data_IF_558631445979
#
_entry.id   IF_558631445979
#
_cell.length_a   1.000
_cell.length_b   1.000
_cell.length_c   1.000
_cell.angle_alpha   90.00
_cell.angle_beta   90.00
_cell.angle_gamma   90.00
#
_symmetry.space_group_name_H-M   'P 1'
#
loop_
_entity.id
_entity.type
_entity.pdbx_description
1 polymer ?
#
# COMPACT_ATOMS: atom_id res chain seq x y z
N UNK A 1 -42.74 -1.43 -7.93
CA UNK A 1 -42.82 0.07 -8.29
C UNK A 1 -43.68 0.82 -7.80
N UNK A 2 -43.64 1.80 -6.75
CA UNK A 2 -44.64 2.39 -5.82
C UNK A 2 -45.54 3.70 -7.15
N UNK A 3 -46.74 4.09 -6.50
CA UNK A 3 -47.69 4.89 -7.32
C UNK A 3 -47.05 5.76 -7.79
N UNK A 4 -46.12 6.42 -7.23
CA UNK A 4 -45.05 7.64 -7.48
C UNK A 4 -44.35 7.48 -8.68
N UNK A 5 -43.40 6.34 -8.43
CA UNK A 5 -42.63 6.27 -9.33
C UNK A 5 -43.09 5.68 -10.89
N UNK A 6 -44.54 5.32 -10.68
CA UNK A 6 -45.22 5.10 -11.95
C UNK A 6 -45.56 6.31 -12.58
N UNK A 7 -45.86 7.35 -11.71
CA UNK A 7 -45.76 8.88 -12.14
C UNK A 7 -44.97 9.39 -12.42
N UNK A 8 -43.81 9.25 -12.23
CA UNK A 8 -42.56 9.55 -12.56
C UNK A 8 -42.36 9.59 -13.83
N UNK A 9 -42.34 8.33 -13.91
CA UNK A 9 -41.87 7.83 -15.44
C UNK A 9 -43.03 7.69 -16.70
N UNK A 10 -44.32 7.99 -16.15
CA UNK A 10 -45.25 8.08 -17.18
C UNK A 10 -45.06 9.44 -17.62
N UNK A 11 -44.51 10.71 -16.79
CA UNK A 11 -44.23 11.98 -16.70
C UNK A 11 -43.17 12.39 -17.83
N UNK A 12 -42.31 11.50 -17.57
CA UNK A 12 -40.89 11.40 -18.31
C UNK A 12 -41.30 10.95 -19.71
N UNK A 13 -41.98 9.95 -20.03
CA UNK A 13 -42.18 9.42 -21.74
C UNK A 13 -43.16 10.23 -21.86
N UNK A 14 -44.35 10.61 -21.90
CA UNK A 14 -44.64 12.01 -22.20
C UNK A 14 -43.96 13.43 -22.33
N UNK A 15 -43.31 13.74 -22.32
CA UNK A 15 -42.15 14.74 -21.69
C UNK A 15 -40.97 14.25 -23.40
N UNK A 16 -40.27 12.72 -23.29
CA UNK A 16 -39.73 12.53 -24.52
C UNK A 16 -40.72 12.40 -25.66
N UNK A 17 -41.96 12.02 -25.50
CA UNK A 17 -43.15 11.88 -26.89
C UNK A 17 -42.77 12.91 -27.71
N UNK A 18 -42.98 14.41 -27.18
CA UNK A 18 -43.12 15.52 -27.00
C UNK A 18 -42.30 16.22 -27.89
N UNK A 19 -40.64 16.17 -27.24
CA UNK A 19 -39.55 16.73 -27.84
C UNK A 19 -38.49 16.22 -28.20
N UNK A 20 -38.23 14.74 -28.36
CA UNK A 20 -37.85 13.64 -29.31
C UNK A 20 -37.92 14.02 -30.84
N UNK A 21 -39.44 13.58 -31.31
CA UNK A 21 -39.38 13.91 -32.66
C UNK A 21 -39.13 15.01 -33.50
N UNK A 22 -39.06 15.75 -32.96
CA UNK A 22 -38.80 17.27 -33.57
C UNK A 22 -37.29 17.92 -33.21
N UNK A 23 -36.55 17.24 -32.41
CA UNK A 23 -35.57 17.50 -32.09
C UNK A 23 -35.66 19.01 -30.63
N UNK A 24 -36.64 19.14 -30.61
CA UNK A 24 -36.77 20.64 -29.41
C UNK A 24 -36.23 20.69 -28.27
N UNK A 25 -35.85 19.12 -28.02
CA UNK A 25 -34.96 19.26 -26.77
C UNK A 25 -33.75 19.94 -26.58
N UNK A 26 -33.20 20.23 -27.69
CA UNK A 26 -31.99 21.34 -27.96
C UNK A 26 -32.22 22.52 -27.24
N UNK A 27 -33.29 23.29 -27.48
CA UNK A 27 -33.61 24.33 -27.34
C UNK A 27 -34.15 24.39 -25.46
N UNK A 28 -34.22 23.37 -24.89
CA UNK A 28 -34.88 22.84 -23.41
C UNK A 28 -34.07 22.18 -22.57
N UNK A 29 -32.57 22.42 -22.89
CA UNK A 29 -31.71 21.55 -22.24
C UNK A 29 -31.74 22.43 -20.89
N UNK A 30 -31.83 23.17 -20.50
CA UNK A 30 -31.61 24.03 -19.26
C UNK A 30 -33.05 23.18 -18.31
N UNK A 31 -33.95 22.81 -19.19
CA UNK A 31 -35.49 23.26 -17.84
C UNK A 31 -35.44 21.47 -17.73
N UNK A 32 -34.88 20.86 -18.85
CA UNK A 32 -34.27 19.02 -18.71
C UNK A 32 -33.38 19.00 -17.91
N UNK A 33 -32.76 19.67 -17.45
CA UNK A 33 -31.13 19.42 -16.39
C UNK A 33 -32.30 20.08 -15.22
N UNK A 34 -33.06 21.07 -14.75
CA UNK A 34 -33.97 21.37 -13.78
C UNK A 34 -34.31 19.61 -13.75
N UNK A 35 -35.59 19.09 -14.49
CA UNK A 35 -36.31 18.48 -14.38
C UNK A 35 -35.27 16.99 -13.89
N UNK A 36 -34.38 16.83 -14.26
CA UNK A 36 -33.27 15.65 -14.13
C UNK A 36 -33.23 15.82 -12.14
N UNK A 37 -32.29 17.35 -12.04
CA UNK A 37 -31.58 17.75 -10.90
C UNK A 37 -32.80 17.67 -10.10
N UNK A 38 -34.31 17.59 -9.82
CA UNK A 38 -35.21 17.78 -8.86
C UNK A 38 -35.79 16.54 -8.69
N UNK A 39 -36.04 15.60 -9.57
CA UNK A 39 -35.78 14.21 -9.68
C UNK A 39 -35.02 13.52 -8.53
N UNK A 40 -33.84 13.95 -8.82
CA UNK A 40 -32.55 13.25 -8.39
C UNK A 40 -32.38 13.51 -6.46
N UNK A 41 -32.72 15.29 -6.34
CA UNK A 41 -32.89 15.39 -5.62
C UNK A 41 -34.01 14.96 -4.05
N UNK A 42 -34.88 14.77 -5.21
CA UNK A 42 -36.00 14.30 -4.01
C UNK A 42 -36.61 12.86 -3.99
N UNK A 43 -36.05 11.97 -4.78
CA UNK A 43 -36.40 10.52 -5.06
C UNK A 43 -35.36 9.98 -3.74
N UNK A 44 -36.10 8.92 -3.07
CA UNK A 44 -35.85 8.58 -1.80
C UNK A 44 -35.13 7.10 -2.15
N UNK A 45 -35.63 6.42 -3.42
CA UNK A 45 -35.05 5.28 -3.86
C UNK A 45 -34.55 5.29 -5.44
N UNK A 46 -32.90 5.41 -5.03
CA UNK A 46 -32.13 6.06 -6.43
C UNK A 46 -32.07 4.96 -7.21
N UNK A 47 -32.13 3.31 -7.13
CA UNK A 47 -32.50 2.16 -7.67
C UNK A 47 -33.50 2.39 -8.23
N UNK A 48 -34.45 2.27 -7.57
CA UNK A 48 -35.92 2.30 -8.67
C UNK A 48 -36.15 3.37 -10.08
N UNK A 49 -34.94 4.52 -9.82
CA UNK A 49 -34.64 5.41 -10.64
C UNK A 49 -34.23 5.41 -12.12
N UNK A 50 -33.23 4.43 -11.64
CA UNK A 50 -32.42 3.89 -12.76
C UNK A 50 -32.88 2.50 -13.48
N UNK A 51 -33.49 1.94 -12.80
CA UNK A 51 -34.65 0.66 -13.90
C UNK A 51 -35.80 1.15 -14.23
N UNK A 52 -36.08 2.87 -14.57
CA UNK A 52 -37.46 3.24 -14.86
C UNK A 52 -37.07 3.19 -16.55
N UNK A 53 -38.04 2.42 -17.38
CA UNK A 53 -37.83 2.55 -18.43
C UNK A 53 -37.69 4.04 -19.27
N UNK A 54 -38.18 5.10 -19.10
CA UNK A 54 -37.97 6.56 -19.78
C UNK A 54 -36.76 7.30 -18.81
N UNK A 55 -35.89 7.07 -17.37
CA UNK A 55 -35.15 7.72 -17.32
C UNK A 55 -34.16 8.04 -18.13
N UNK A 56 -33.46 6.41 -18.37
CA UNK A 56 -32.06 6.93 -18.90
C UNK A 56 -32.10 7.44 -20.56
N UNK A 57 -33.50 7.08 -21.15
CA UNK A 57 -33.67 7.63 -22.53
C UNK A 57 -33.96 9.23 -22.29
N UNK A 58 -34.51 9.88 -21.14
CA UNK A 58 -34.42 11.28 -20.90
C UNK A 58 -32.71 11.56 -21.20
N UNK A 59 -31.94 10.96 -20.67
CA UNK A 59 -31.15 11.10 -20.34
C UNK A 59 -29.56 11.43 -21.85
N UNK A 60 -30.57 10.08 -22.57
CA UNK A 60 -29.89 10.10 -23.78
C UNK A 60 -30.46 11.19 -25.23
N UNK A 61 -31.32 12.05 -24.69
CA UNK A 61 -31.82 13.41 -25.45
C UNK A 61 -30.44 14.30 -25.35
N UNK A 62 -29.67 14.37 -23.89
CA UNK A 62 -28.40 15.31 -23.91
C UNK A 62 -27.79 15.16 -24.75
N UNK A 63 -27.57 15.49 -26.14
CA UNK A 63 -26.67 15.15 -27.02
C UNK A 63 -25.46 15.97 -27.30
N UNK A 64 -25.31 17.29 -26.68
CA UNK A 64 -24.41 17.94 -26.33
C UNK A 64 -23.64 17.71 -25.42
N UNK A 65 -21.85 17.14 -25.42
CA UNK A 65 -21.00 16.55 -24.52
C UNK A 65 -21.46 17.30 -22.95
N UNK A 66 -21.02 18.62 -23.33
CA UNK A 66 -21.33 19.66 -21.91
C UNK A 66 -22.12 19.69 -20.98
N UNK A 67 -23.54 19.38 -21.88
CA UNK A 67 -24.91 19.39 -21.37
C UNK A 67 -24.68 17.78 -20.29
N UNK A 68 -24.69 16.44 -20.95
CA UNK A 68 -24.94 15.20 -20.83
C UNK A 68 -23.52 14.82 -19.62
N UNK A 69 -22.97 15.70 -19.46
CA UNK A 69 -21.23 14.85 -18.19
C UNK A 69 -21.71 15.57 -17.23
N UNK A 70 -22.55 17.31 -17.40
CA UNK A 70 -23.40 17.91 -16.36
C UNK A 70 -24.48 17.14 -15.63
N UNK A 71 -25.49 16.29 -16.46
CA UNK A 71 -26.63 15.80 -16.12
C UNK A 71 -25.94 14.53 -15.24
N UNK A 72 -24.86 13.43 -15.95
CA UNK A 72 -24.45 12.32 -15.41
C UNK A 72 -23.67 12.80 -14.25
N UNK A 73 -22.90 13.73 -13.99
CA UNK A 73 -21.92 14.03 -12.85
C UNK A 73 -23.38 14.25 -11.72
N UNK A 74 -24.43 14.93 -11.51
CA UNK A 74 -25.42 15.76 -10.75
C UNK A 74 -25.95 14.44 -10.39
N UNK A 75 -26.67 13.30 -11.65
CA UNK A 75 -27.26 11.88 -10.52
C UNK A 75 -26.28 10.86 -9.89
N UNK A 76 -25.06 11.09 -10.43
CA UNK A 76 -24.06 10.58 -9.36
C UNK A 76 -23.67 11.18 -8.06
N UNK A 77 -23.47 12.31 -8.10
CA UNK A 77 -23.40 12.99 -6.81
C UNK A 77 -24.71 13.00 -5.88
N UNK A 78 -25.77 13.20 -6.34
CA UNK A 78 -27.06 13.78 -6.05
C UNK A 78 -28.03 12.15 -5.36
N UNK A 79 -27.14 10.73 -6.23
CA UNK A 79 -27.44 9.84 -6.17
C UNK A 79 -26.71 9.44 -4.18
N UNK A 80 -27.59 9.16 -3.00
CA UNK A 80 -27.68 9.23 -1.95
C UNK A 80 -26.86 7.53 -1.85
N UNK A 81 -25.93 6.88 -2.66
CA UNK A 81 -25.90 5.54 -2.82
C UNK A 81 -25.00 5.43 -1.38
N UNK A 82 -24.55 6.45 -0.91
CA UNK A 82 -23.31 5.72 0.20
C UNK A 82 -24.10 5.02 0.92
N UNK A 83 -25.64 5.20 1.60
CA UNK A 83 -26.10 4.09 2.23
C UNK A 83 -26.71 2.87 1.95
N UNK A 84 -26.35 2.48 0.61
CA UNK A 84 -26.79 0.64 0.37
C UNK A 84 -25.91 0.62 -0.74
N UNK A 85 -25.91 -0.84 -0.54
CA UNK A 85 -25.01 -1.71 -1.93
C UNK A 85 -25.90 -2.05 -2.86
N UNK A 86 -25.30 -2.01 -3.80
CA UNK A 86 -25.66 -2.26 -5.22
C UNK A 86 -25.82 -3.69 -5.60
N UNK A 87 -26.77 -4.26 -6.19
CA UNK A 87 -25.91 -5.46 -6.93
C UNK A 87 -26.98 -6.26 -7.55
N UNK A 88 -28.33 -5.08 -8.03
CA UNK A 88 -29.08 -5.27 -8.86
C UNK A 88 -28.04 -5.25 -10.49
N UNK A 89 -28.02 -6.05 -11.10
CA UNK A 89 -27.58 -5.87 -12.50
C UNK A 89 -27.72 -4.26 -13.23
N UNK A 90 -29.14 -4.83 -13.44
CA UNK A 90 -29.69 -3.11 -14.52
C UNK A 90 -29.25 -2.29 -13.92
N UNK A 91 -28.98 -1.95 -12.15
CA UNK A 91 -28.73 -0.85 -11.98
C UNK A 91 -26.89 -0.50 -11.91
N UNK A 92 -26.66 -1.68 -11.50
CA UNK A 92 -24.97 -1.38 -11.76
C UNK A 92 -24.77 -1.15 -13.13
N UNK A 93 -25.11 -1.88 -14.41
CA UNK A 93 -25.08 -1.49 -15.41
C UNK A 93 -25.30 -0.09 -15.88
N UNK A 94 -26.22 1.25 -15.55
CA UNK A 94 -26.56 2.37 -15.03
C UNK A 94 -25.69 2.81 -15.39
N UNK A 95 -25.44 2.80 -13.65
CA UNK A 95 -24.25 3.21 -13.39
C UNK A 95 -23.11 3.36 -13.19
N UNK A 96 -22.35 2.21 -14.68
CA UNK A 96 -21.50 1.84 -15.15
C UNK A 96 -21.16 2.72 -16.77
N UNK A 97 -22.82 3.31 -17.23
CA UNK A 97 -22.90 3.99 -18.32
C UNK A 97 -23.16 5.55 -18.14
N UNK A 98 -23.15 5.82 -16.36
CA UNK A 98 -23.58 7.34 -16.35
C UNK A 98 -21.62 7.22 -15.75
N UNK A 99 -20.85 6.11 -15.62
CA UNK A 99 -19.52 6.42 -15.31
C UNK A 99 -18.85 6.45 -16.23
N UNK A 100 -19.05 6.25 -17.28
CA UNK A 100 -18.28 5.84 -18.46
C UNK A 100 -18.36 7.52 -19.19
N UNK A 101 -19.71 7.94 -19.01
CA UNK A 101 -19.99 8.85 -20.08
C UNK A 101 -18.97 10.00 -19.19
N UNK A 102 -18.91 10.34 -17.72
CA UNK A 102 -17.97 11.00 -17.21
C UNK A 102 -16.20 10.51 -17.00
N UNK A 103 -15.79 9.67 -17.38
CA UNK A 103 -14.65 9.13 -17.79
C UNK A 103 -14.42 10.04 -18.86
N UNK A 104 -15.02 9.71 -20.17
CA UNK A 104 -15.06 10.05 -21.66
C UNK A 104 -14.40 11.77 -21.80
N UNK A 105 -15.25 12.11 -20.85
CA UNK A 105 -15.10 13.47 -20.92
C UNK A 105 -13.74 14.08 -20.25
N UNK A 106 -12.87 12.89 -19.93
CA UNK A 106 -11.95 13.14 -19.20
C UNK A 106 -10.53 13.57 -20.34
N UNK A 107 -9.66 14.61 -20.80
CA UNK A 107 -8.83 14.64 -21.42
C UNK A 107 -7.90 15.37 -21.43
N UNK A 108 -6.57 15.52 -21.83
CA UNK A 108 -5.15 16.58 -21.25
C UNK A 108 -5.73 17.83 -20.96
N UNK A 109 -6.41 18.47 -20.82
CA UNK A 109 -7.20 20.14 -20.95
C UNK A 109 -7.91 20.22 -19.81
N UNK A 110 -8.37 18.82 -19.42
CA UNK A 110 -9.15 18.83 -17.81
C UNK A 110 -8.49 19.77 -17.41
N UNK A 111 -9.13 20.16 -16.34
CA UNK A 111 -8.45 20.52 -15.31
C UNK A 111 -8.49 19.93 -13.94
N UNK A 112 -6.97 19.92 -13.23
CA UNK A 112 -6.72 19.05 -12.44
C UNK A 112 -7.93 18.89 -10.98
N UNK A 113 -8.77 19.29 -10.77
CA UNK A 113 -9.69 19.78 -9.84
C UNK A 113 -10.86 19.26 -10.12
N UNK A 114 -11.40 19.18 -11.44
CA UNK A 114 -12.09 18.05 -12.20
C UNK A 114 -11.66 16.78 -12.58
N UNK A 115 -10.74 16.45 -12.46
CA UNK A 115 -9.52 15.16 -13.19
C UNK A 115 -10.20 14.79 -11.67
N UNK A 116 -9.94 15.07 -10.21
CA UNK A 116 -10.27 14.41 -9.25
C UNK A 116 -11.38 14.43 -8.77
N UNK A 117 -12.40 15.30 -9.15
CA UNK A 117 -13.64 14.89 -8.77
C UNK A 117 -14.47 14.04 -9.40
N UNK A 118 -13.97 13.99 -10.55
CA UNK A 118 -14.47 12.25 -11.53
C UNK A 118 -13.86 11.68 -11.01
N UNK A 119 -12.57 11.59 -10.85
CA UNK A 119 -11.99 10.20 -10.25
C UNK A 119 -13.09 9.75 -8.78
N UNK A 120 -13.18 10.94 -7.76
CA UNK A 120 -13.84 10.15 -6.72
C UNK A 120 -15.15 10.04 -6.71
N UNK A 121 -16.17 10.32 -7.72
CA UNK A 121 -17.04 9.72 -7.76
C UNK A 121 -17.12 8.10 -8.35
N UNK A 122 -15.97 8.01 -9.58
CA UNK A 122 -16.15 6.74 -9.67
C UNK A 122 -15.24 5.93 -8.99
N UNK A 123 -14.84 6.16 -7.88
CA UNK A 123 -13.96 5.31 -7.08
C UNK A 123 -15.10 5.41 -5.58
N UNK A 124 -16.26 6.25 -5.57
CA UNK A 124 -17.42 6.38 -4.91
C UNK A 124 -18.46 4.85 -5.49
N UNK A 125 -18.78 5.17 -6.79
CA UNK A 125 -19.63 4.25 -7.40
C UNK A 125 -19.04 2.49 -7.48
N UNK A 126 -17.92 2.81 -7.87
CA UNK A 126 -17.11 0.81 -7.38
C UNK A 126 -16.58 0.19 -6.00
N UNK A 127 -16.91 1.23 -4.97
CA UNK A 127 -17.21 1.01 -3.49
C UNK A 127 -18.74 0.56 -3.58
N UNK A 128 -19.40 1.31 -3.70
CA UNK A 128 -21.01 0.62 -3.45
C UNK A 128 -21.49 -0.82 -4.31
N UNK A 129 -20.86 -1.33 -5.34
CA UNK A 129 -21.47 -2.26 -6.24
C UNK A 129 -20.24 -3.22 -5.34
N UNK A 130 -21.56 -4.21 -4.58
CA UNK A 130 -20.58 -5.64 -3.47
C UNK A 130 -21.96 -6.30 -4.08
N UNK A 131 -21.16 -7.77 -4.95
CA UNK A 131 -22.11 -8.81 -4.94
C UNK A 131 -22.47 -10.14 -4.04
N UNK A 132 -21.91 -9.55 -2.93
CA UNK A 132 -21.91 -10.34 -1.23
C UNK A 132 -20.76 -11.48 -1.29
N UNK A 133 -21.21 -12.27 -1.79
CA UNK A 133 -20.80 -13.81 -1.32
C UNK A 133 -20.11 -14.38 -3.06
N UNK A 134 -20.90 -13.88 -4.28
CA UNK A 134 -20.05 -13.64 -5.29
C UNK A 134 -18.85 -13.50 -5.77
N UNK A 135 -18.07 -14.24 -5.04
CA UNK A 135 -16.25 -13.58 -5.54
C UNK A 135 -16.06 -13.24 -6.72
N UNK A 136 -16.17 -14.31 -7.54
CA UNK A 136 -15.88 -14.30 -8.56
C UNK A 136 -16.39 -13.55 -9.63
N UNK A 137 -17.78 -12.81 -9.62
CA UNK A 137 -18.70 -12.21 -10.05
C UNK A 137 -18.29 -10.42 -9.52
N UNK A 138 -17.56 -10.53 -8.47
CA UNK A 138 -17.22 -9.15 -8.51
C UNK A 138 -15.43 -9.14 -8.62
N UNK A 139 -14.67 -9.62 -8.55
CA UNK A 139 -13.66 -9.94 -9.50
C UNK A 139 -13.58 -9.39 -10.91
N UNK A 140 -14.77 -10.42 -11.21
CA UNK A 140 -14.83 -9.94 -12.76
C UNK A 140 -15.43 -8.41 -13.22
N UNK A 141 -16.10 -8.06 -12.07
CA UNK A 141 -17.08 -6.38 -12.38
C UNK A 141 -15.51 -5.74 -12.24
N UNK A 142 -14.67 -5.81 -11.46
CA UNK A 142 -13.32 -4.89 -11.06
C UNK A 142 -12.57 -5.17 -12.68
N UNK A 143 -12.34 -6.18 -13.11
CA UNK A 143 -11.51 -5.93 -14.62
C UNK A 143 -12.14 -5.63 -15.56
N UNK A 144 -13.99 -5.61 -15.33
CA UNK A 144 -14.75 -4.93 -17.14
C UNK A 144 -14.37 -2.96 -15.82
N UNK A 145 -14.12 -2.78 -14.94
CA UNK A 145 -13.99 -1.48 -14.38
C UNK A 145 -12.45 -0.96 -15.16
N UNK A 146 -11.45 -1.87 -14.59
CA UNK A 146 -10.05 -1.48 -15.39
C UNK A 146 -9.83 -1.32 -16.53
N UNK A 147 -10.60 -2.10 -17.09
CA UNK A 147 -10.76 -1.75 -18.75
C UNK A 147 -11.19 -0.54 -19.35
N UNK A 148 -12.48 -0.31 -18.69
CA UNK A 148 -13.20 0.91 -19.00
C UNK A 148 -12.70 2.43 -18.28
N UNK A 149 -11.92 2.58 -16.80
CA UNK A 149 -11.53 3.61 -16.88
C UNK A 149 -10.09 3.83 -16.82
N UNK A 150 -9.50 3.91 -18.31
CA UNK A 150 -7.80 3.48 -17.87
C UNK A 150 -7.16 4.70 -17.73
N UNK A 151 -7.52 5.86 -17.79
CA UNK A 151 -6.61 7.06 -18.06
C UNK A 151 -6.73 7.57 -15.95
N UNK A 152 -7.81 6.98 -15.25
CA UNK A 152 -8.00 7.61 -14.21
C UNK A 152 -7.18 6.98 -13.11
N UNK A 153 -5.85 7.07 -12.73
CA UNK A 153 -5.11 7.16 -12.02
C UNK A 153 -5.40 6.47 -10.29
N UNK A 154 -6.52 7.48 -10.09
CA UNK A 154 -7.06 7.08 -8.85
C UNK A 154 -8.27 6.20 -8.76
N UNK A 155 -8.63 5.67 -9.96
CA UNK A 155 -9.62 4.20 -9.77
C UNK A 155 -8.46 3.04 -9.86
N UNK A 156 -7.37 2.84 -10.50
CA UNK A 156 -7.00 1.62 -10.48
C UNK A 156 -6.33 2.17 -8.94
N UNK A 157 -6.06 2.82 -7.85
CA UNK A 157 -5.11 2.52 -6.42
C UNK A 157 -6.51 1.71 -5.94
N UNK A 158 -7.78 2.56 -6.17
CA UNK A 158 -9.42 2.24 -5.61
C UNK A 158 -9.27 0.64 -5.79
N UNK A 159 -9.67 0.24 -7.33
CA UNK A 159 -9.47 -1.25 -7.57
C UNK A 159 -8.55 -2.16 -7.28
N UNK A 160 -7.30 -1.77 -6.84
CA UNK A 160 -6.38 -2.65 -5.90
C UNK A 160 -6.61 -2.54 -4.93
N UNK A 161 -7.40 -1.97 -3.90
CA UNK A 161 -7.29 -1.99 -2.60
C UNK A 161 -8.68 -2.68 -1.89
N UNK A 162 -9.40 -2.48 -3.40
CA UNK A 162 -10.88 -3.02 -3.24
C UNK A 162 -10.68 -4.75 -3.82
N UNK A 163 -9.77 -5.34 -4.77
CA UNK A 163 -8.98 -6.72 -4.55
C UNK A 163 -8.62 -7.41 -3.66
N UNK A 164 -7.33 -6.69 -3.29
CA UNK A 164 -6.95 -6.78 -1.63
C UNK A 164 -8.09 -7.24 -0.59
N UNK A 165 -8.91 -6.14 -0.27
CA UNK A 165 -9.88 -6.39 0.71
C UNK A 165 -11.24 -7.57 0.03
N UNK A 166 -11.21 -7.70 -1.35
CA UNK A 166 -11.94 -9.02 -1.43
C UNK A 166 -11.32 -10.12 -1.35
N UNK A 167 -9.95 -10.44 -1.50
CA UNK A 167 -9.24 -11.69 -1.27
C UNK A 167 -8.75 -11.96 0.28
N UNK A 168 -8.73 -10.79 1.36
CA UNK A 168 -9.03 -10.98 2.63
C UNK A 168 -10.30 -11.15 3.44
N UNK A 169 -11.00 -10.40 2.69
CA UNK A 169 -12.77 -11.28 2.67
C UNK A 169 -12.53 -12.60 2.82
N UNK A 170 -12.38 -13.27 1.35
CA UNK A 170 -12.41 -14.55 1.21
C UNK A 170 -11.68 -15.62 2.36
N UNK A 171 -10.28 -14.99 2.66
CA UNK A 171 -9.72 -15.60 3.60
C UNK A 171 -10.44 -15.70 4.65
N UNK A 172 -11.15 -14.66 5.28
CA UNK A 172 -11.97 -14.53 6.83
C UNK A 172 -12.83 -15.64 6.40
N UNK A 173 -13.36 -15.76 5.43
CA UNK A 173 -14.95 -16.80 5.17
C UNK A 173 -13.94 -18.09 5.11
N UNK A 174 -12.52 -18.47 4.87
CA UNK A 174 -12.37 -19.95 5.04
C UNK A 174 -11.65 -20.06 6.31
N UNK A 175 -11.58 -18.97 6.86
CA UNK A 175 -10.76 -19.03 8.27
C UNK A 175 -8.98 -19.28 7.68
N UNK A 176 -8.61 -18.95 7.11
CA UNK A 176 -7.25 -19.01 5.85
C UNK A 176 -6.96 -20.44 5.61
N UNK A 177 -8.35 -21.21 5.88
CA UNK A 177 -7.85 -22.62 5.04
C UNK A 177 -8.54 -22.76 3.92
N UNK A 178 -7.55 -22.48 2.48
CA UNK A 178 -8.02 -22.16 1.08
C UNK A 178 -8.21 -24.00 0.60
N UNK A 179 -8.95 -24.01 0.21
CA UNK A 179 -9.38 -24.93 -0.65
C UNK A 179 -8.41 -24.84 -2.61
N UNK A 180 -8.41 -25.46 -3.10
CA UNK A 180 -7.98 -25.68 -4.43
C UNK A 180 -8.77 -24.10 -5.10
N UNK A 181 -10.11 -24.40 -5.06
CA UNK A 181 -10.60 -23.49 -6.00
C UNK A 181 -10.46 -21.78 -5.49
N UNK A 182 -10.78 -21.66 -3.96
CA UNK A 182 -10.34 -20.00 -3.10
C UNK A 182 -8.80 -19.96 -3.30
N UNK A 183 -8.11 -20.41 -3.15
CA UNK A 183 -6.28 -20.18 -3.65
C UNK A 183 -6.25 -20.39 -4.55
N UNK A 184 -6.87 -20.42 -6.03
CA UNK A 184 -6.72 -19.89 -7.54
C UNK A 184 -7.43 -18.81 -7.35
N UNK A 185 -8.64 -18.43 -6.82
CA UNK A 185 -9.04 -17.26 -6.43
C UNK A 185 -8.24 -16.42 -5.93
N UNK A 186 -7.94 -16.33 -4.72
CA UNK A 186 -7.01 -14.80 -3.78
C UNK A 186 -5.70 -15.31 -4.67
N UNK A 187 -4.94 -15.95 -5.80
CA UNK A 187 -4.18 -15.91 -6.56
C UNK A 187 -4.07 -15.05 -7.83
N UNK A 188 -5.55 -15.51 -8.52
CA UNK A 188 -5.93 -14.16 -9.59
C UNK A 188 -6.15 -13.05 -8.87
N UNK A 189 -6.70 -12.82 -7.59
CA UNK A 189 -6.26 -11.62 -7.16
C UNK A 189 -4.82 -10.40 -7.00
N UNK A 190 -4.05 -11.26 -6.44
CA UNK A 190 -3.17 -11.16 -6.65
C UNK A 190 -2.31 -10.59 -7.90
N UNK A 191 -2.68 -11.34 -8.47
CA UNK A 191 -2.22 -10.97 -10.48
C UNK A 191 -3.26 -10.04 -10.59
N UNK A 192 -3.89 -9.68 -10.79
CA UNK A 192 -5.09 -8.57 -11.22
C UNK A 192 -4.05 -7.26 -10.32
N UNK A 193 -3.86 -7.23 -8.71
CA UNK A 193 -3.17 -6.15 -8.48
C UNK A 193 -1.93 -5.78 -8.91
N UNK A 194 -1.34 -6.96 -9.06
CA UNK A 194 0.21 -7.05 -9.79
C UNK A 194 0.03 -6.64 -11.21
N UNK A 195 -0.71 -6.34 -11.85
CA UNK A 195 -0.62 -5.84 -13.32
C UNK A 195 -1.10 -4.64 -13.32
N UNK A 196 -2.05 -3.91 -12.38
CA UNK A 196 -2.69 -3.01 -12.35
C UNK A 196 -1.76 -1.92 -12.01
N UNK A 197 -1.03 -2.07 -11.03
CA UNK A 197 0.22 -1.09 -10.07
C UNK A 197 0.70 -0.65 -10.86
N UNK A 198 1.54 -1.19 -12.14
CA UNK A 198 2.72 -0.43 -12.81
C UNK A 198 1.41 0.62 -13.59
N UNK A 199 0.33 0.44 -13.66
CA UNK A 199 -0.63 0.92 -14.96
C UNK A 199 -0.64 2.70 -14.05
N UNK A 200 -0.06 2.94 -12.29
CA UNK A 200 -0.01 4.10 -11.93
C UNK A 200 0.72 4.84 -12.10
N UNK A 201 0.33 6.21 -12.71
CA UNK A 201 1.91 6.92 -12.79
C UNK A 201 2.21 7.12 -11.42
N UNK A 202 1.32 7.60 -10.20
CA UNK A 202 2.31 7.81 -8.99
C UNK A 202 3.01 6.84 -8.48
N UNK A 203 4.45 7.43 -8.37
CA UNK A 203 5.37 6.26 -7.02
C UNK A 203 5.11 6.05 -6.45
N UNK A 204 4.47 6.73 -5.34
CA UNK A 204 3.99 6.67 -4.37
C UNK A 204 3.27 5.87 -4.04
N UNK A 205 2.06 5.83 -5.19
CA UNK A 205 0.86 4.94 -4.47
C UNK A 205 1.50 3.44 -5.47
N UNK A 206 2.25 3.55 -6.18
CA UNK A 206 2.84 1.83 -6.94
C UNK A 206 3.71 1.15 -5.90
N UNK A 207 4.63 2.15 -4.72
CA UNK A 207 5.41 1.40 -3.81
C UNK A 207 3.92 1.09 -2.73
N UNK A 208 3.19 1.96 -1.98
CA UNK A 208 2.37 1.28 -1.07
C UNK A 208 1.70 0.30 -1.11
N UNK A 209 0.96 0.72 -2.32
CA UNK A 209 0.10 -0.90 -3.52
C UNK A 209 0.82 -2.04 -3.42
N UNK A 210 2.19 -2.10 -4.19
CA UNK A 210 3.09 -3.13 -3.76
C UNK A 210 3.39 -4.13 -2.43
N UNK A 211 3.76 -3.27 -1.55
CA UNK A 211 3.55 -3.89 -0.61
C UNK A 211 2.57 -3.92 0.03
N UNK A 212 1.45 -3.17 0.53
CA UNK A 212 0.31 -3.91 0.91
C UNK A 212 -0.23 -5.52 -0.07
N UNK A 213 -0.32 -5.15 -1.41
CA UNK A 213 -0.53 -6.70 -2.20
C UNK A 213 0.18 -7.49 -2.01
N UNK A 214 1.58 -7.16 -1.72
CA UNK A 214 2.64 -8.56 -1.34
C UNK A 214 2.34 -8.81 0.09
N UNK A 215 1.85 -7.97 1.36
CA UNK A 215 1.58 -8.48 2.39
C UNK A 215 0.07 -9.30 2.46
N UNK A 216 -0.96 -9.11 1.98
CA UNK A 216 -1.85 -9.40 1.49
C UNK A 216 -2.07 -10.90 0.87
N UNK A 217 -1.41 -10.88 -0.01
CA UNK A 217 -0.56 -11.77 -1.03
C UNK A 217 -0.21 -13.16 -0.30
N UNK A 218 0.93 -12.59 0.86
CA UNK A 218 1.33 -14.02 2.23
C UNK A 218 0.22 -14.06 2.83
N UNK A 219 -0.32 -13.41 3.22
CA UNK A 219 -1.54 -13.38 4.50
C UNK A 219 -2.46 -14.67 4.23
N UNK A 220 -2.65 -14.95 2.75
CA UNK A 220 -3.52 -15.32 1.48
C UNK A 220 -2.51 -16.79 0.97
N UNK A 221 -1.07 -17.32 1.91
CA UNK A 221 -0.39 -17.91 1.30
C UNK A 221 0.01 -18.13 -0.09
N UNK A 222 -0.14 -17.24 -0.98
CA UNK A 222 0.26 -16.97 -2.18
C UNK A 222 1.92 -16.37 -2.14
N UNK A 223 2.49 -17.24 -2.01
CA UNK A 223 4.05 -17.01 -1.68
C UNK A 223 4.80 -16.58 -3.32
N UNK A 224 4.84 -16.94 -4.30
CA UNK A 224 4.92 -16.68 -5.81
C UNK A 224 4.81 -14.96 -5.48
N UNK A 225 3.10 -14.45 -5.48
CA UNK A 225 2.91 -13.22 -6.34
C UNK A 225 3.43 -12.50 -4.92
N UNK A 226 3.22 -12.76 -4.10
CA UNK A 226 3.81 -11.58 -2.78
C UNK A 226 5.40 -11.21 -2.98
N UNK A 227 6.28 -12.82 -3.57
CA UNK A 227 7.70 -12.11 -4.18
C UNK A 227 7.76 -11.54 -4.81
N UNK A 228 6.86 -11.41 -6.30
CA UNK A 228 6.78 -11.23 -7.08
C UNK A 228 6.36 -9.48 -6.58
N UNK A 229 5.92 -9.34 -5.51
CA UNK A 229 5.02 -8.14 -5.55
C UNK A 229 6.10 -7.02 -4.82
N UNK A 230 7.20 -8.28 -3.56
CA UNK A 230 8.22 -7.43 -2.89
C UNK A 230 9.47 -7.26 -3.68
N UNK A 231 10.15 -7.77 -5.10
CA UNK A 231 10.49 -7.80 -6.25
C UNK A 231 10.12 -5.87 -6.72
N UNK A 232 8.94 -6.31 -7.13
CA UNK A 232 8.46 -5.35 -8.04
C UNK A 232 8.48 -3.67 -7.06
N UNK A 233 8.29 -3.82 -5.96
CA UNK A 233 8.39 -2.85 -4.72
C UNK A 233 10.04 -2.16 -4.79
N UNK A 234 10.67 -3.37 -4.40
CA UNK A 234 12.29 -3.09 -4.69
C UNK A 234 12.93 -2.50 -5.89
N UNK A 235 12.22 -2.87 -7.35
CA UNK A 235 12.45 -2.60 -8.24
C UNK A 235 12.12 -0.75 -8.55
N UNK A 236 10.89 -0.76 -8.06
CA UNK A 236 10.06 0.89 -7.96
C UNK A 236 10.96 1.56 -7.18
N UNK A 237 11.81 1.39 -6.34
CA UNK A 237 12.76 2.23 -5.23
C UNK A 237 13.93 2.30 -6.52
N UNK A 238 14.22 1.58 -7.24
CA UNK A 238 15.39 2.01 -7.94
C UNK A 238 14.96 2.94 -9.41
N UNK A 239 13.75 2.65 -9.46
CA UNK A 239 12.97 3.77 -10.91
C UNK A 239 13.55 5.18 -10.00
N UNK A 240 13.10 5.42 -8.81
CA UNK A 240 13.19 7.22 -8.16
C UNK A 240 14.51 7.34 -8.89
N UNK A 241 14.98 6.73 -8.41
CA UNK A 241 16.76 7.10 -8.37
C UNK A 241 17.61 7.56 -9.69
N UNK A 242 16.36 7.04 -11.05
CA UNK A 242 16.75 7.53 -12.45
C UNK A 242 15.94 8.88 -12.75
N UNK A 243 14.98 9.08 -12.00
CA UNK A 243 14.18 10.42 -12.29
C UNK A 243 14.64 11.37 -11.37
N UNK A 244 14.99 12.56 -12.21
CA UNK A 244 15.22 13.57 -11.53
C UNK A 244 15.00 14.21 -10.49
N UNK A 245 13.30 13.54 -10.06
CA UNK A 245 12.32 13.99 -8.98
C UNK A 245 12.86 12.86 -8.12
N UNK A 246 13.73 13.83 -7.16
CA UNK A 246 14.16 13.40 -5.28
C UNK A 246 12.62 12.79 -4.76
N UNK A 247 12.31 11.35 -4.72
CA UNK A 247 11.05 11.53 -4.08
C UNK A 247 11.41 11.92 -2.55
N UNK A 248 10.49 12.09 -1.69
CA UNK A 248 10.73 12.99 -0.43
C UNK A 248 11.34 11.74 0.89
N UNK A 249 12.44 11.66 1.24
CA UNK A 249 12.92 10.68 2.10
C UNK A 249 12.03 10.81 3.15
N UNK A 250 11.55 11.97 3.63
CA UNK A 250 10.15 11.76 4.80
C UNK A 250 9.19 10.35 4.71
N UNK A 251 9.32 10.09 3.39
CA UNK A 251 8.03 9.15 2.39
C UNK A 251 8.92 7.85 2.58
N UNK A 252 9.66 8.09 2.14
CA UNK A 252 11.05 6.82 1.48
C UNK A 252 11.52 6.22 2.70
N UNK A 253 11.74 6.65 3.52
CA UNK A 253 12.41 5.79 5.37
C UNK A 253 11.15 5.18 5.90
N UNK A 254 10.64 5.77 6.47
CA UNK A 254 9.25 4.96 6.98
C UNK A 254 8.63 3.61 6.15
N UNK A 255 8.69 3.69 4.73
CA UNK A 255 7.90 2.99 4.06
C UNK A 255 9.25 1.85 3.83
N UNK A 256 10.56 2.30 3.34
CA UNK A 256 11.57 1.29 3.94
C UNK A 256 11.72 0.28 5.25
N UNK A 257 11.55 1.51 5.93
CA UNK A 257 11.57 0.54 7.50
C UNK A 257 10.54 -0.67 7.92
N UNK A 258 8.95 0.16 6.92
CA UNK A 258 8.06 -1.00 7.48
C UNK A 258 8.39 -2.06 6.66
N UNK A 259 9.09 -2.31 4.93
CA UNK A 259 9.11 -3.44 4.36
C UNK A 259 10.48 -4.35 5.09
N UNK A 260 11.25 -3.54 5.65
CA UNK A 260 12.39 -4.27 6.33
C UNK A 260 11.73 -5.13 7.21
N UNK A 261 10.66 -4.75 7.97
CA UNK A 261 10.10 -5.72 9.13
C UNK A 261 8.85 -6.60 8.02
N UNK A 262 8.46 -6.28 7.14
CA UNK A 262 7.80 -7.52 6.44
C UNK A 262 8.47 -8.82 6.01
N UNK A 263 10.01 -8.08 5.45
CA UNK A 263 11.12 -9.51 5.06
C UNK A 263 11.50 -10.45 5.83
N UNK A 264 11.33 -9.85 7.46
CA UNK A 264 11.41 -10.95 8.25
C UNK A 264 10.39 -11.96 8.78
N UNK A 265 9.39 -11.88 8.11
CA UNK A 265 8.66 -12.91 7.78
C UNK A 265 8.22 -13.46 6.58
N UNK A 266 8.86 -12.77 5.31
CA UNK A 266 9.20 -13.64 4.28
C UNK A 266 9.54 -14.91 4.28
N UNK A 267 9.02 -16.26 4.08
CA UNK A 267 10.32 -17.36 3.46
C UNK A 267 10.98 -16.57 2.20
N UNK A 268 12.22 -17.52 2.49
CA UNK A 268 13.25 -17.38 1.57
C UNK A 268 12.82 -18.16 0.67
N UNK A 269 13.13 -17.81 -0.81
CA UNK A 269 12.73 -18.91 -2.34
C UNK A 269 13.73 -20.01 -1.98
N UNK A 270 13.43 -21.08 -2.50
CA UNK A 270 14.09 -22.02 -2.37
C UNK A 270 15.27 -22.22 -3.40
N UNK A 271 15.15 -21.70 -4.77
CA UNK A 271 15.49 -21.96 -5.95
C UNK A 271 16.46 -20.38 -5.53
N UNK A 272 16.26 -19.79 -5.16
CA UNK A 272 17.28 -18.16 -4.54
C UNK A 272 18.17 -18.95 -3.46
N UNK A 273 19.48 -17.82 -3.37
CA UNK A 273 20.40 -17.65 -2.25
C UNK A 273 19.26 -16.82 -1.16
N UNK A 274 19.73 -17.81 0.36
CA UNK A 274 19.18 -16.82 1.14
C UNK A 274 18.95 -15.65 1.57
N UNK A 275 18.49 -15.36 1.97
CA UNK A 275 18.19 -13.46 2.39
C UNK A 275 18.43 -12.90 0.86
N UNK A 276 18.06 -13.46 -0.23
CA UNK A 276 18.24 -12.59 -1.68
C UNK A 276 17.30 -11.39 -1.51
N UNK A 277 15.94 -11.39 -1.21
CA UNK A 277 14.92 -9.71 -1.07
C UNK A 277 15.99 -8.98 -0.49
N UNK A 278 16.76 -9.58 1.30
CA UNK A 278 17.19 -8.05 1.88
C UNK A 278 18.34 -7.96 0.96
N UNK A 279 19.63 -8.81 0.25
CA UNK A 279 20.65 -8.53 -0.57
C UNK A 279 19.95 -7.63 -1.68
N UNK A 280 18.86 -7.78 -2.19
CA UNK A 280 18.08 -6.96 -3.58
C UNK A 280 17.62 -5.37 -2.91
N UNK A 281 17.23 -5.20 -1.63
CA UNK A 281 17.19 -4.16 -1.10
C UNK A 281 18.45 -3.53 -0.57
N UNK A 282 19.16 -3.74 0.18
CA UNK A 282 20.78 -3.08 0.69
C UNK A 282 21.41 -2.81 -0.59
N UNK A 283 21.63 -3.30 -2.00
CA UNK A 283 21.70 -3.07 -2.89
C UNK A 283 21.29 -2.25 -3.44
N UNK A 284 20.11 -1.61 -3.88
CA UNK A 284 19.36 -0.65 -4.06
C UNK A 284 19.27 0.40 -3.09
N UNK A 285 19.37 0.28 -2.29
CA UNK A 285 19.61 1.46 -1.08
C UNK A 285 20.95 2.04 -0.65
N UNK A 286 21.90 1.10 -1.31
CA UNK A 286 23.49 1.81 -1.30
C UNK A 286 23.55 2.41 -2.50
N UNK A 287 22.82 2.02 -3.51
CA UNK A 287 22.85 2.90 -5.03
C UNK A 287 22.12 4.33 -4.90
N UNK A 288 21.54 4.70 -3.74
CA UNK A 288 19.96 5.53 -4.03
C UNK A 288 20.89 6.87 -3.58
N UNK A 289 20.85 7.93 -4.28
CA UNK A 289 21.35 9.27 -4.05
C UNK A 289 20.90 9.66 -3.02
N UNK A 290 21.32 9.57 -1.13
CA UNK A 290 20.86 10.29 -0.70
C UNK A 290 21.42 11.72 0.02
N UNK A 291 19.95 12.74 0.33
CA UNK A 291 20.21 13.79 0.58
C UNK A 291 20.82 14.42 2.04
N UNK A 292 20.10 13.25 3.06
CA UNK A 292 20.78 13.22 4.51
C UNK A 292 21.20 11.70 4.52
N UNK A 293 22.50 11.95 4.91
CA UNK A 293 23.39 10.76 5.79
C UNK A 293 22.81 9.80 6.62
N UNK A 294 22.30 10.60 7.92
CA UNK A 294 21.16 10.14 8.58
C UNK A 294 20.26 9.82 8.24
N UNK A 295 19.55 9.80 7.06
CA UNK A 295 18.49 8.96 6.86
C UNK A 295 19.32 7.19 6.15
N UNK A 296 19.80 7.33 5.55
CA UNK A 296 20.78 6.03 5.13
C UNK A 296 21.20 5.16 6.54
N UNK A 297 21.66 5.99 7.85
CA UNK A 297 22.43 5.75 8.66
C UNK A 297 20.79 5.11 9.54
N UNK A 298 19.95 5.67 9.39
CA UNK A 298 18.48 5.38 9.96
C UNK A 298 18.30 3.97 9.36
N UNK A 299 18.10 4.03 8.30
CA UNK A 299 17.87 2.36 7.70
C UNK A 299 18.41 1.65 8.06
N UNK A 300 19.73 1.92 8.04
CA UNK A 300 21.20 0.68 8.02
C UNK A 300 21.12 0.28 9.74
N UNK A 301 20.13 1.26 10.70
CA UNK A 301 20.19 0.79 12.19
C UNK A 301 18.91 -0.28 11.94
N UNK A 302 18.06 -0.05 11.07
CA UNK A 302 16.89 -0.89 11.34
C UNK A 302 17.06 -2.49 10.49
N UNK A 303 17.90 -2.28 9.73
CA UNK A 303 18.44 -3.64 8.96
C UNK A 303 19.45 -4.74 9.98
N UNK A 304 20.13 -3.56 10.81
CA UNK A 304 20.94 -4.23 11.37
C UNK A 304 19.81 -5.06 13.00
N UNK A 305 18.92 -4.56 13.14
CA UNK A 305 17.86 -5.01 14.23
C UNK A 305 17.04 -6.53 13.31
N UNK A 306 16.65 -5.64 12.42
CA UNK A 306 15.93 -7.31 11.69
C UNK A 306 16.96 -8.19 11.23
N UNK A 307 18.21 -8.06 11.10
CA UNK A 307 19.17 -9.00 10.56
C UNK A 307 19.26 -9.63 11.99
N UNK A 308 19.52 -9.35 13.16
CA UNK A 308 19.58 -9.81 14.65
C UNK A 308 18.35 -10.49 15.17
N UNK A 309 17.37 -10.12 14.55
CA UNK A 309 16.13 -10.76 14.92
C UNK A 309 16.15 -12.47 14.04
N UNK A 310 16.29 -11.86 12.88
CA UNK A 310 16.93 -13.34 11.64
C UNK A 310 17.90 -14.20 12.34
N UNK A 311 18.56 -13.91 13.44
CA UNK A 311 19.56 -14.95 13.87
C UNK A 311 19.03 -15.82 15.49
N UNK A 312 17.40 -15.49 15.40
CA UNK A 312 17.42 -16.05 16.90
C UNK A 312 16.42 -17.23 16.15
N UNK A 313 16.41 -18.35 17.19
CA UNK A 313 15.63 -19.58 16.95
C UNK A 313 13.94 -19.49 16.84
N UNK A 314 13.47 -18.21 17.10
CA UNK A 314 12.11 -18.25 17.25
C UNK A 314 12.13 -16.32 16.87
N UNK A 315 11.06 -15.57 15.76
CA UNK A 315 10.72 -14.59 15.77
C UNK A 315 9.80 -14.20 16.65
N UNK A 316 9.92 -12.90 17.30
CA UNK A 316 9.07 -12.42 17.84
C UNK A 316 7.34 -12.19 16.93
N UNK A 317 6.75 -12.06 15.95
CA UNK A 317 6.22 -12.44 15.04
C UNK A 317 5.62 -12.92 14.01
N UNK A 318 5.01 -13.30 13.57
CA UNK A 318 4.57 -14.77 12.49
C UNK A 318 3.19 -14.32 11.89
N UNK A 319 3.14 -15.02 10.59
CA UNK A 319 1.91 -14.35 9.71
C UNK A 319 1.12 -15.96 9.83
N UNK A 320 -0.12 -16.05 10.32
CA UNK A 320 -1.05 -17.54 10.36
C UNK A 320 -0.36 -18.59 9.11
N UNK A 321 -0.26 -19.52 9.18
CA UNK A 321 0.30 -20.40 8.00
C UNK A 321 0.94 -19.80 7.13
N UNK A 322 1.90 -19.20 7.71
CA UNK A 322 3.57 -18.83 6.77
C UNK A 322 4.29 -19.30 7.16
N UNK A 323 5.34 -20.23 7.08
CA UNK A 323 6.22 -20.43 7.44
C UNK A 323 7.39 -19.74 6.61
N UNK A 324 8.05 -19.08 8.08
CA UNK A 324 9.31 -17.94 8.36
C UNK A 324 10.64 -18.64 8.19
N UNK A 325 11.67 -17.91 7.96
CA UNK A 325 12.76 -18.16 7.97
C UNK A 325 13.26 -18.54 9.13
N UNK A 326 12.77 -18.26 10.34
CA UNK A 326 13.00 -18.99 11.74
C UNK A 326 12.54 -20.36 11.94
N UNK A 327 11.32 -20.75 11.15
CA UNK A 327 10.40 -22.19 10.86
C UNK A 327 11.57 -22.91 9.87
N UNK A 328 12.19 -22.36 9.02
CA UNK A 328 12.69 -22.80 7.93
C UNK A 328 14.57 -23.16 8.10
N UNK A 329 15.44 -22.14 8.81
CA UNK A 329 16.56 -22.37 9.54
C UNK A 329 16.97 -22.17 10.83
N UNK A 330 15.91 -21.59 11.61
CA UNK A 330 16.29 -21.28 12.74
C UNK A 330 17.73 -20.80 12.94
N UNK A 331 18.21 -21.26 13.72
CA UNK A 331 19.82 -20.99 14.13
C UNK A 331 20.43 -21.54 13.75
N UNK A 332 20.73 -22.02 12.00
CA UNK A 332 21.36 -22.93 11.56
C UNK A 332 22.30 -22.13 11.29
N UNK A 333 24.04 -22.83 11.42
CA UNK A 333 25.70 -22.31 11.87
C UNK A 333 25.92 -21.27 10.00
N UNK A 334 24.91 -22.40 9.30
CA UNK A 334 25.05 -21.80 7.82
C UNK A 334 24.65 -20.49 6.78
N UNK A 335 22.88 -20.25 7.82
CA UNK A 335 22.39 -19.10 7.98
C UNK A 335 22.58 -18.15 8.59
N UNK A 336 22.99 -18.12 10.13
CA UNK A 336 23.87 -17.36 10.43
C UNK A 336 25.05 -16.75 10.10
N UNK A 337 25.99 -17.65 9.09
CA UNK A 337 26.91 -17.38 9.06
C UNK A 337 26.88 -16.57 7.82
N UNK A 338 25.87 -16.73 6.38
CA UNK A 338 25.00 -15.76 5.72
C UNK A 338 24.75 -13.75 6.40
N UNK A 339 24.01 -14.38 7.24
CA UNK A 339 23.47 -13.27 8.45
C UNK A 339 24.92 -12.29 8.17
N UNK A 340 25.85 -13.25 9.29
CA UNK A 340 27.14 -12.03 10.02
C UNK A 340 27.87 -12.08 8.86
N UNK A 341 27.67 -12.05 7.27
CA UNK A 341 28.22 -11.61 6.76
C UNK A 341 27.67 -10.23 6.09
N UNK A 342 26.53 -10.63 6.16
CA UNK A 342 25.63 -8.75 6.03
C UNK A 342 25.89 -8.06 6.79
N UNK A 343 25.79 -8.35 7.92
CA UNK A 343 25.67 -7.65 9.09
C UNK A 343 27.31 -6.83 8.74
N UNK A 344 28.28 -7.90 9.43
CA UNK A 344 29.77 -7.08 8.73
C UNK A 344 29.68 -5.91 7.72
N UNK A 345 28.78 -5.89 6.40
CA UNK A 345 28.92 -5.24 5.26
C UNK A 345 28.39 -4.07 5.77
N UNK A 346 27.24 -3.96 6.41
CA UNK A 346 25.97 -3.33 7.00
C UNK A 346 26.91 -2.46 8.62
N UNK A 347 27.59 -2.93 9.44
CA UNK A 347 28.65 -2.02 10.02
C UNK A 347 29.66 -1.41 9.76
N UNK A 348 30.52 -1.94 8.49
CA UNK A 348 31.49 -1.36 7.89
C UNK A 348 31.23 -0.19 7.10
N UNK A 349 29.97 0.00 6.98
CA UNK A 349 29.33 1.47 6.28
C UNK A 349 28.47 2.27 7.02
N UNK A 350 27.99 1.76 8.04
CA UNK A 350 27.49 2.62 9.30
C UNK A 350 28.58 3.70 9.67
N UNK A 351 29.73 2.58 10.10
CA UNK A 351 30.82 3.13 10.77
C UNK A 351 31.54 4.29 9.88
N UNK A 352 31.80 4.23 8.81
CA UNK A 352 32.09 4.78 7.87
C UNK A 352 31.35 6.29 7.30
N UNK A 353 29.64 6.24 7.44
CA UNK A 353 28.63 7.34 7.32
C UNK A 353 28.89 8.10 8.69
N UNK A 354 29.08 6.75 9.79
CA UNK A 354 29.40 7.61 11.42
C UNK A 354 30.42 8.88 11.25
N UNK A 355 31.64 8.22 10.83
CA UNK A 355 32.92 9.24 10.23
C UNK A 355 32.17 10.32 9.43
N UNK A 356 31.83 9.86 8.52
CA UNK A 356 31.76 11.19 7.39
C UNK A 356 30.43 12.24 8.37
N UNK A 357 29.72 11.98 9.32
CA UNK A 357 29.06 12.82 9.92
C UNK A 357 29.43 14.05 10.49
N UNK A 358 30.60 13.84 11.24
CA UNK A 358 31.80 14.71 12.20
C UNK A 358 31.03 14.88 13.45
N UNK A 359 31.76 15.48 14.14
CA UNK A 359 31.25 15.50 16.01
C UNK A 359 29.92 16.01 15.79
N UNK A 360 28.68 16.04 16.01
CA UNK A 360 27.36 16.17 16.12
C UNK A 360 26.56 15.95 17.02
N UNK A 361 25.82 16.19 17.80
CA UNK A 361 24.51 15.11 17.99
C UNK A 361 23.90 14.21 17.61
N UNK A 362 23.76 14.52 16.40
CA UNK A 362 23.34 12.96 15.04
C UNK A 362 24.53 12.18 15.22
N UNK A 363 25.98 12.32 15.34
CA UNK A 363 26.94 11.36 15.41
C UNK A 363 26.76 10.51 16.78
N UNK A 364 26.41 11.12 17.77
CA UNK A 364 26.54 10.78 19.22
C UNK A 364 25.26 10.23 18.68
N UNK A 365 24.48 10.38 19.03
CA UNK A 365 22.98 9.53 19.04
C UNK A 365 22.85 8.65 18.23
N UNK A 366 23.20 8.45 17.50
CA UNK A 366 23.41 7.14 16.39
C UNK A 366 24.49 6.24 16.62
N UNK A 367 25.65 6.64 17.39
CA UNK A 367 26.46 5.84 18.07
C UNK A 367 26.42 4.96 19.15
N UNK A 368 25.15 5.64 19.83
CA UNK A 368 24.40 5.06 21.15
C UNK A 368 23.88 4.25 20.48
N UNK A 369 23.32 4.66 19.92
CA UNK A 369 21.60 3.44 19.31
C UNK A 369 22.72 2.49 18.42
N UNK A 370 23.57 2.10 17.92
CA UNK A 370 24.34 1.26 17.26
C UNK A 370 25.21 0.49 18.60
N UNK A 371 25.86 1.23 19.37
CA UNK A 371 26.14 0.38 20.76
C UNK A 371 25.58 -0.14 21.46
N UNK A 372 24.19 -0.04 21.17
CA UNK A 372 22.55 -0.65 22.61
C UNK A 372 23.03 -2.14 21.14
N UNK A 373 22.63 -1.82 20.04
CA UNK A 373 21.98 -3.18 19.08
C UNK A 373 23.53 -4.38 19.12
N UNK A 374 25.12 -3.19 19.04
CA UNK A 374 25.71 -4.55 19.46
C UNK A 374 26.15 -5.56 20.28
N UNK A 375 25.64 -4.06 21.53
CA UNK A 375 26.18 -4.61 23.21
C UNK A 375 24.50 -5.87 23.45
N UNK A 376 23.84 -5.67 23.16
CA UNK A 376 22.56 -6.13 23.87
C UNK A 376 22.01 -7.20 22.69
N UNK A 377 22.41 -7.25 21.88
CA UNK A 377 21.79 -8.07 20.73
C UNK A 377 22.19 -9.47 19.91
N UNK A 378 23.86 -9.34 20.42
CA UNK A 378 24.95 -9.89 19.64
C UNK A 378 25.52 -11.08 20.76
N UNK A 379 26.39 -12.02 20.64
CA UNK A 379 27.60 -12.45 21.49
C UNK A 379 28.27 -11.94 20.83
N UNK A 380 28.77 -11.67 21.80
CA UNK A 380 29.81 -10.37 21.59
C UNK A 380 31.61 -11.31 21.29
N UNK A 381 31.72 -11.35 20.19
CA UNK A 381 32.64 -11.55 20.09
C UNK A 381 33.95 -10.52 20.44
N UNK A 382 35.68 -10.64 20.58
CA UNK A 382 36.81 -9.86 20.95
C UNK A 382 36.62 -8.11 19.68
N UNK A 383 36.26 -8.80 18.46
CA UNK A 383 36.37 -7.76 17.23
C UNK A 383 35.13 -6.65 17.60
N UNK A 384 33.65 -7.69 18.02
CA UNK A 384 32.64 -7.04 18.51
C UNK A 384 33.14 -5.71 19.86
N UNK A 385 33.54 -6.40 20.73
CA UNK A 385 33.83 -5.87 21.91
C UNK A 385 34.70 -4.39 22.16
N UNK A 386 35.25 -4.59 21.02
CA UNK A 386 36.20 -3.62 20.75
C UNK A 386 35.50 -2.50 19.88
N UNK A 387 34.57 -2.59 19.28
CA UNK A 387 33.46 -2.15 18.11
C UNK A 387 32.43 -1.51 19.06
N UNK A 388 32.30 -1.86 19.97
CA UNK A 388 31.14 -2.23 21.18
C UNK A 388 31.69 -0.48 22.25
N UNK A 389 32.94 -0.92 22.38
CA UNK A 389 33.66 0.53 23.79
C UNK A 389 34.07 1.38 22.55
N UNK A 390 34.32 1.57 21.27
CA UNK A 390 34.53 2.71 20.24
C UNK A 390 33.58 3.40 20.20
N UNK A 391 31.92 2.59 20.10
CA UNK A 391 31.10 3.27 19.75
C UNK A 391 30.64 4.23 20.63
N UNK A 392 30.94 3.23 21.80
CA UNK A 392 30.21 4.17 23.41
C UNK A 392 31.32 5.68 23.32
N UNK A 393 32.53 5.28 23.13
CA UNK A 393 33.63 6.29 23.15
C UNK A 393 33.31 7.41 22.50
N UNK A 394 32.62 7.31 20.75
CA UNK A 394 32.34 7.99 19.88
C UNK A 394 31.14 9.21 20.30
N UNK A 395 30.40 8.24 21.22
CA UNK A 395 29.27 8.60 21.65
C UNK A 395 29.06 9.77 22.98
N UNK A 396 29.82 9.30 23.59
CA UNK A 396 30.25 10.14 24.98
C UNK A 396 31.16 11.78 24.51
N UNK A 397 31.92 11.25 23.64
CA UNK A 397 32.86 12.40 23.06
C UNK A 397 32.88 14.03 22.96
N UNK A 398 31.08 14.00 22.28
CA UNK A 398 30.42 15.71 22.25
C UNK A 398 29.80 15.69 23.35
N UNK A 399 29.51 15.27 24.49
CA UNK A 399 28.72 15.56 25.66
C UNK A 399 27.38 16.02 25.34
N UNK A 400 26.69 16.34 24.06
CA UNK A 400 25.17 16.53 23.60
C UNK A 400 24.34 15.46 24.33
N UNK A 401 24.88 13.81 24.93
CA UNK A 401 23.98 12.94 24.85
C UNK A 401 22.99 13.31 26.39
N UNK A 402 21.65 12.99 26.49
CA UNK A 402 21.47 12.67 27.80
C UNK A 402 21.91 11.93 28.44
N UNK A 403 22.51 12.44 29.81
CA UNK A 403 23.25 11.50 30.87
C UNK A 403 22.52 10.64 31.46
N UNK A 404 21.12 11.13 31.60
CA UNK A 404 19.90 10.21 32.26
C UNK A 404 19.94 8.61 31.55
N UNK A 405 19.64 8.97 30.57
CA UNK A 405 19.81 7.74 29.56
C UNK A 405 21.16 6.74 29.10
N UNK A 406 22.55 7.72 29.15
CA UNK A 406 24.04 6.87 29.46
C UNK A 406 23.92 6.23 30.24
N UNK A 407 23.36 6.89 31.97
CA UNK A 407 23.12 6.19 33.11
C UNK A 407 22.37 4.79 33.48
N UNK A 408 21.28 4.92 32.46
CA UNK A 408 20.29 3.81 32.67
C UNK A 408 20.73 2.33 31.58
N UNK A 409 21.51 3.15 30.38
CA UNK A 409 22.02 2.21 29.63
C UNK A 409 23.08 1.27 30.42
N UNK A 410 24.11 2.01 30.73
CA UNK A 410 25.09 1.42 31.55
C UNK A 410 24.47 0.61 33.03
N UNK A 411 23.17 1.10 33.92
CA UNK A 411 22.87 0.23 34.30
C UNK A 411 22.05 -0.97 34.01
N UNK A 412 21.13 -0.72 32.90
CA UNK A 412 20.84 -1.93 32.46
C UNK A 412 21.95 -2.83 31.85
N UNK A 413 22.89 -2.61 31.18
CA UNK A 413 24.24 -3.73 30.62
C UNK A 413 24.60 -4.31 32.39
N UNK A 414 24.84 -3.68 33.28
CA UNK A 414 25.63 -4.00 34.42
C UNK A 414 24.37 -5.87 35.16
N UNK A 415 23.25 -5.18 35.08
CA UNK A 415 22.09 -6.25 35.16
C UNK A 415 21.99 -6.93 34.45
N UNK A 416 22.13 -7.26 33.06
CA UNK A 416 22.28 -8.08 31.86
C UNK A 416 23.78 -9.13 32.11
N UNK A 417 24.77 -8.24 32.45
CA UNK A 417 25.93 -8.73 32.65
C UNK A 417 25.95 -9.82 33.67
N UNK A 418 25.49 -9.92 34.96
CA UNK A 418 25.23 -10.00 36.38
C UNK A 418 24.82 -11.61 35.86
N UNK A 419 24.29 -12.26 34.55
CA UNK A 419 24.10 -13.38 34.07
C UNK A 419 25.00 -14.07 33.29
N UNK A 420 25.85 -14.18 34.02
CA UNK A 420 27.32 -15.06 33.05
C UNK A 420 28.22 -14.60 32.32
N UNK A 421 27.58 -13.42 31.31
CA UNK A 421 28.56 -13.05 30.35
C UNK A 421 29.58 -11.91 30.54
N UNK A 422 30.89 -12.66 30.66
CA UNK A 422 32.60 -11.90 30.93
C UNK A 422 32.33 -11.05 29.99
N UNK A 423 32.41 -10.92 28.81
CA UNK A 423 32.54 -9.95 27.74
C UNK A 423 31.60 -8.44 28.52
N UNK A 424 30.57 -8.63 28.31
CA UNK A 424 29.28 -7.88 28.99
C UNK A 424 29.98 -7.24 30.09
N UNK A 425 30.40 -7.73 30.62
CA UNK A 425 30.91 -7.39 32.05
C UNK A 425 32.18 -6.33 31.52
N UNK A 426 32.94 -6.67 30.83
CA UNK A 426 34.43 -5.79 30.46
C UNK A 426 33.89 -4.47 30.07
N UNK A 427 32.80 -4.92 29.04
CA UNK A 427 32.09 -3.74 28.28
C UNK A 427 31.63 -2.59 29.64
N UNK A 428 31.55 -3.17 30.90
CA UNK A 428 30.50 -1.91 31.51
C UNK A 428 31.30 -1.23 32.19
N UNK A 429 32.34 -2.28 32.93
CA UNK A 429 33.52 -1.73 33.80
C UNK A 429 34.74 -0.45 32.93
N UNK A 430 34.65 -0.55 31.71
CA UNK A 430 35.39 0.39 30.64
C UNK A 430 34.04 1.17 30.06
N UNK A 431 33.04 1.46 30.76
CA UNK A 431 32.08 2.60 29.95
C UNK A 431 32.54 3.39 31.49
N UNK A 432 33.55 4.72 31.27
CA UNK A 432 33.56 5.45 32.21
C UNK A 432 32.74 6.69 31.96
#
# INVERSE_FOLDING_TARGET
>A
MDSKHREINTILGDIIEHIAPDRSYEQYYNQLKYIVENIVHNIQDFEALLVMDNFLPLIDLFQEESARVEVCKKILIGSNISVHVVNDPVVVNALMFLCSTLHDSVNALTPDDEYRQIGDILCHVIKVIDYGRDFEQQLTFYVEARGMFSNIDIVFVQLVQCVNALSVKTRQIVKGAHTRKTGDFVRACAAYCFITIPSIKSVKHRLRLYLLSGQVALFNQCLGQADACFKAGVSTISEIQSEKAQFPEAELVPYVKQFLSILLVVPDNPDCSVLNLTRSMLNVLQGYSWDNTASLISIYLSVIDMLSVMAQEWYPYHIDKVESNDSLYGSDKKFIAEINKICSVVISELMSKLQALGPCTKQSSFAVELFVKVAVRNELTNQLLVLALNLWNLAVKDGSLDKRYLIRTKDYLKHKSSSNNTRLQEIVEKME
#
